data_IF_013038991945
#
_entry.id   IF_013038991945
#
_cell.length_a   1.000
_cell.length_b   1.000
_cell.length_c   1.000
_cell.angle_alpha   90.00
_cell.angle_beta   90.00
_cell.angle_gamma   90.00
#
_symmetry.space_group_name_H-M   'P 1'
#
loop_
_entity.id
_entity.type
_entity.pdbx_description
1 polymer ?
#
# COMPACT_ATOMS: atom_id res chain seq x y z
N UNK A 1 1.62 6.62 -18.83
CA UNK A 1 2.61 7.38 -18.01
C UNK A 1 2.96 8.71 -18.47
N UNK A 2 1.64 9.52 -17.37
CA UNK A 2 1.86 11.16 -17.76
C UNK A 2 3.28 12.13 -17.47
N UNK A 3 3.80 11.36 -16.84
CA UNK A 3 5.18 11.95 -16.32
C UNK A 3 6.34 11.83 -17.10
N UNK A 4 5.92 10.48 -17.92
CA UNK A 4 7.24 10.16 -19.60
C UNK A 4 6.76 10.35 -20.53
N UNK A 5 6.07 11.68 -21.13
CA UNK A 5 5.32 11.98 -22.14
C UNK A 5 4.44 10.91 -22.82
N UNK A 6 3.82 10.63 -21.86
CA UNK A 6 3.15 9.07 -22.55
C UNK A 6 3.20 7.92 -23.07
N UNK A 7 4.42 7.83 -23.18
CA UNK A 7 5.50 6.73 -24.15
C UNK A 7 5.68 5.60 -22.28
N UNK A 8 5.13 4.84 -22.99
CA UNK A 8 5.13 3.11 -21.58
C UNK A 8 7.18 3.52 -21.22
N UNK A 9 7.89 3.54 -20.56
CA UNK A 9 8.72 3.19 -19.96
C UNK A 9 8.97 3.16 -18.70
N UNK A 10 10.03 2.51 -18.67
CA UNK A 10 10.66 1.78 -16.83
C UNK A 10 12.16 1.84 -17.18
N UNK A 11 12.96 2.98 -16.03
CA UNK A 11 13.99 3.02 -15.90
C UNK A 11 13.89 2.59 -14.17
N UNK A 12 14.57 3.17 -13.15
CA UNK A 12 15.26 2.92 -12.15
C UNK A 12 13.36 2.34 -11.45
N UNK A 13 13.67 1.13 -10.60
CA UNK A 13 12.87 1.04 -9.82
C UNK A 13 12.50 0.92 -8.06
N UNK A 14 11.47 1.65 -7.40
CA UNK A 14 11.89 1.19 -6.04
C UNK A 14 10.60 0.78 -5.29
N UNK A 15 10.75 0.19 -4.72
CA UNK A 15 9.90 -0.53 -3.20
C UNK A 15 10.18 0.62 -2.01
N UNK A 16 8.93 0.88 -1.66
CA UNK A 16 9.14 1.65 -0.30
C UNK A 16 7.59 1.05 0.64
N UNK A 17 8.50 0.91 2.10
CA UNK A 17 8.17 -0.42 2.70
C UNK A 17 7.72 1.03 4.14
N UNK A 18 6.50 1.01 4.45
CA UNK A 18 6.70 1.63 5.40
C UNK A 18 6.24 0.85 6.91
N UNK A 19 7.29 1.19 7.66
CA UNK A 19 7.21 0.49 9.06
C UNK A 19 6.31 1.42 9.96
N UNK A 20 5.39 0.99 11.02
CA UNK A 20 4.64 1.38 12.06
C UNK A 20 4.39 0.29 12.78
N UNK A 21 4.37 0.55 14.58
CA UNK A 21 3.44 -0.22 15.13
C UNK A 21 2.06 0.44 15.73
N UNK A 22 1.59 -0.08 16.39
CA UNK A 22 -0.13 0.50 15.88
C UNK A 22 -0.01 -0.19 17.81
N UNK A 23 -1.22 0.99 18.51
CA UNK A 23 -1.48 0.76 19.95
C UNK A 23 -2.86 -0.47 19.93
N UNK A 24 -3.47 -0.64 19.02
CA UNK A 24 -4.80 -1.72 18.94
C UNK A 24 -3.73 -3.14 18.74
N UNK A 25 -2.23 -3.39 18.74
CA UNK A 25 -1.92 -4.38 19.05
C UNK A 25 -2.00 -5.13 20.18
N UNK A 26 -2.51 -4.09 21.19
CA UNK A 26 -3.01 -4.31 22.89
C UNK A 26 -4.30 -4.85 23.15
N UNK A 27 -5.43 -4.37 21.72
CA UNK A 27 -6.61 -5.19 22.09
C UNK A 27 -6.50 -7.11 21.75
N UNK A 28 -5.62 -7.43 21.62
CA UNK A 28 -5.49 -8.96 20.96
C UNK A 28 -6.00 -9.11 19.35
N UNK A 29 -5.23 -8.55 18.21
CA UNK A 29 -6.22 -8.63 17.31
C UNK A 29 -4.84 -8.97 16.51
N UNK A 30 -3.90 -9.72 16.82
CA UNK A 30 -2.60 -10.06 16.32
C UNK A 30 -1.90 -10.92 17.34
N UNK A 31 -1.04 -11.96 16.47
CA UNK A 31 -0.15 -13.03 17.26
C UNK A 31 1.38 -12.92 17.19
N UNK A 32 1.42 -12.05 16.64
CA UNK A 32 2.92 -11.73 16.80
C UNK A 32 2.96 -11.04 17.51
N UNK A 33 4.37 -10.90 18.38
CA UNK A 33 4.94 -9.88 19.40
C UNK A 33 4.62 -8.72 18.51
N UNK A 34 4.63 -7.75 19.76
CA UNK A 34 4.99 -6.09 18.90
C UNK A 34 6.35 -6.21 18.22
N UNK A 35 7.00 -6.28 18.86
CA UNK A 35 8.82 -6.33 18.49
C UNK A 35 9.31 -6.62 17.03
N UNK A 36 8.08 -7.81 16.97
CA UNK A 36 8.41 -8.93 15.22
C UNK A 36 8.61 -7.10 14.09
N UNK A 37 7.85 -6.16 13.95
CA UNK A 37 8.06 -4.94 13.33
C UNK A 37 9.38 -4.69 13.28
N UNK A 38 10.13 -4.17 14.17
CA UNK A 38 11.73 -3.42 14.56
C UNK A 38 12.93 -4.54 13.98
N UNK A 39 12.11 -6.34 14.14
CA UNK A 39 12.93 -6.76 13.85
C UNK A 39 12.65 -7.21 12.35
N UNK A 40 12.03 -7.23 11.69
CA UNK A 40 11.81 -7.40 10.01
C UNK A 40 12.29 -6.20 9.42
N UNK A 41 11.97 -4.82 10.23
CA UNK A 41 12.74 -3.75 9.47
C UNK A 41 14.20 -3.87 9.79
N UNK A 42 15.05 -4.21 10.69
CA UNK A 42 16.14 -4.24 10.37
C UNK A 42 16.72 -5.63 9.60
N UNK A 43 15.50 -6.40 9.20
CA UNK A 43 15.80 -7.91 8.39
C UNK A 43 16.12 -6.80 6.98
N UNK A 44 15.31 -5.82 6.51
CA UNK A 44 15.03 -5.81 5.21
C UNK A 44 16.29 -5.06 5.09
N UNK A 45 17.09 -4.49 5.66
CA UNK A 45 18.24 -3.35 6.04
C UNK A 45 19.53 -4.88 5.28
N UNK A 46 19.39 -5.25 5.69
CA UNK A 46 19.96 -7.21 5.24
C UNK A 46 19.73 -7.76 3.86
N UNK A 47 18.56 -7.26 3.83
CA UNK A 47 18.40 -7.71 2.50
C UNK A 47 17.70 -9.00 2.55
N UNK A 48 17.18 -9.99 3.43
CA UNK A 48 16.62 -11.05 3.69
C UNK A 48 15.35 -11.03 3.84
N UNK A 49 13.96 -10.39 3.79
CA UNK A 49 12.57 -10.42 3.55
C UNK A 49 12.37 -10.87 2.50
N UNK A 50 11.04 -10.96 2.63
CA UNK A 50 10.44 -11.83 0.92
C UNK A 50 10.34 -10.31 -0.10
N UNK A 51 10.17 -9.01 0.35
CA UNK A 51 10.28 -7.66 -0.59
C UNK A 51 11.21 -7.73 -0.85
N UNK A 52 12.64 -8.32 0.00
CA UNK A 52 13.61 -7.82 -0.71
C UNK A 52 14.32 -8.97 -1.90
N UNK A 53 14.16 -10.00 -1.54
CA UNK A 53 14.45 -11.02 -2.39
C UNK A 53 13.58 -11.25 -3.69
N UNK A 54 11.78 -10.71 -3.56
CA UNK A 54 11.80 -10.48 -4.64
C UNK A 54 11.83 -9.30 -4.98
N UNK A 55 12.24 -7.51 -4.89
CA UNK A 55 12.54 -6.73 -5.29
C UNK A 55 13.91 -6.58 -6.07
N UNK A 56 14.92 -7.49 -5.55
CA UNK A 56 16.15 -7.93 -6.30
C UNK A 56 15.82 -8.62 -7.45
N UNK A 57 15.06 -9.53 -7.72
CA UNK A 57 14.81 -10.29 -8.91
C UNK A 57 14.44 -9.50 -9.92
N UNK A 58 13.47 -8.32 -9.16
CA UNK A 58 12.65 -7.44 -10.25
C UNK A 58 13.78 -6.22 -10.56
N UNK A 59 14.68 -6.18 -10.06
CA UNK A 59 16.02 -5.11 -10.18
C UNK A 59 15.79 -3.97 -9.26
N UNK A 60 14.71 -3.88 -8.72
CA UNK A 60 14.12 -2.62 -7.65
C UNK A 60 15.04 -2.86 -6.56
N UNK A 61 15.83 -1.38 -6.28
CA UNK A 61 15.48 -0.99 -5.01
C UNK A 61 14.40 -1.03 -3.53
N UNK A 62 15.08 -1.60 -2.23
CA UNK A 62 13.72 -1.50 -1.30
C UNK A 62 14.40 -0.08 -0.14
N UNK A 63 13.32 0.60 -0.40
CA UNK A 63 13.59 2.06 0.64
C UNK A 63 12.70 1.56 2.41
N UNK A 64 13.16 0.94 3.09
CA UNK A 64 12.79 1.03 4.78
C UNK A 64 12.60 2.13 4.99
N UNK A 65 11.55 2.51 5.39
CA UNK A 65 10.80 4.20 6.01
C UNK A 65 9.96 3.24 7.39
N UNK A 66 10.86 4.28 8.32
CA UNK A 66 10.41 4.22 9.81
C UNK A 66 9.60 5.19 9.94
N UNK A 67 8.17 5.22 9.59
CA UNK A 67 7.01 6.32 10.26
C UNK A 67 6.29 5.96 11.79
N UNK A 68 6.81 5.02 12.33
CA UNK A 68 5.86 5.15 13.74
C UNK A 68 6.48 3.55 14.13
N UNK A 69 8.01 3.16 14.38
CA UNK A 69 8.01 1.70 14.87
C UNK A 69 8.27 2.37 16.65
N UNK A 70 7.70 1.60 17.34
CA UNK A 70 7.79 1.58 19.02
C UNK A 70 9.16 0.58 19.68
N UNK A 71 10.50 1.19 18.78
CA UNK A 71 11.57 0.35 19.39
C UNK A 71 12.42 1.98 19.16
N UNK A 72 13.61 1.82 19.60
CA UNK A 72 14.82 2.66 19.47
C UNK A 72 15.16 2.43 17.78
N UNK A 73 15.78 4.03 17.19
CA UNK A 73 15.48 3.87 15.60
C UNK A 73 16.63 2.71 15.42
N UNK A 74 16.46 2.14 14.27
CA UNK A 74 17.27 1.19 13.48
C UNK A 74 18.29 1.60 13.01
N UNK A 75 19.58 1.61 12.50
CA UNK A 75 20.70 1.94 11.76
C UNK A 75 19.84 1.53 10.10
N UNK A 76 20.85 2.30 9.36
CA UNK A 76 20.34 1.67 8.06
C UNK A 76 18.39 2.09 7.45
N UNK A 77 17.57 2.38 8.43
CA UNK A 77 16.34 2.82 7.95
C UNK A 77 15.95 4.71 7.83
N UNK A 78 15.13 4.79 6.68
CA UNK A 78 14.72 5.89 6.69
C UNK A 78 14.05 6.68 8.00
N UNK A 79 14.63 7.74 8.24
CA UNK A 79 13.76 7.99 9.85
C UNK A 79 12.74 9.33 9.50
N UNK A 80 11.47 9.06 9.36
CA UNK A 80 10.55 9.44 9.35
C UNK A 80 9.05 9.70 10.44
N UNK A 81 9.61 9.18 11.60
CA UNK A 81 8.93 8.50 12.57
C UNK A 81 8.40 10.01 13.42
N UNK A 82 6.87 9.87 13.34
CA UNK A 82 5.84 10.50 14.04
C UNK A 82 5.62 9.91 15.57
N UNK A 83 6.07 8.93 15.86
CA UNK A 83 5.56 8.41 17.46
C UNK A 83 6.47 7.07 17.41
N UNK A 84 6.59 7.06 18.56
CA UNK A 84 6.29 5.30 19.15
C UNK A 84 5.16 4.53 18.94
N UNK A 85 4.96 4.40 17.76
CA UNK A 85 3.32 3.84 17.34
C UNK A 85 2.48 4.80 17.33
N UNK A 86 1.19 3.98 16.91
CA UNK A 86 0.23 5.05 16.69
C UNK A 86 -0.34 4.98 18.34
N UNK A 87 -1.67 5.49 18.11
CA UNK A 87 -2.45 5.27 19.18
C UNK A 87 -3.39 3.97 18.97
N UNK A 88 -4.36 3.94 20.42
CA UNK A 88 -5.06 2.70 19.91
C UNK A 88 -6.50 3.45 19.45
N UNK A 89 -6.72 2.86 18.40
CA UNK A 89 -8.29 3.11 17.66
C UNK A 89 -9.20 2.82 18.09
N UNK A 90 -8.80 2.02 18.89
CA UNK A 90 -10.06 1.17 19.64
C UNK A 90 -10.64 2.11 20.94
N UNK A 91 -9.95 3.27 21.52
CA UNK A 91 -10.38 3.62 22.16
C UNK A 91 -10.37 5.18 22.01
N UNK A 92 -9.39 5.51 20.97
CA UNK A 92 -9.52 7.33 20.39
C UNK A 92 -8.86 6.94 19.11
N UNK A 93 -8.11 7.90 18.56
CA UNK A 93 -7.38 8.46 16.97
C UNK A 93 -6.15 7.91 17.25
N UNK A 94 -5.86 7.25 16.29
CA UNK A 94 -4.80 6.58 15.78
C UNK A 94 -3.64 7.86 15.84
N UNK A 95 -3.79 8.85 15.38
CA UNK A 95 -3.31 10.57 15.70
C UNK A 95 -4.16 11.29 15.86
N UNK A 96 -3.36 12.66 15.70
CA UNK A 96 -3.72 13.97 15.09
C UNK A 96 -4.30 14.21 13.81
N UNK A 97 -5.19 14.99 13.04
CA UNK A 97 -5.11 14.92 11.86
C UNK A 97 -3.61 16.10 11.20
N UNK A 98 -2.95 16.78 12.24
CA UNK A 98 -1.70 17.70 11.90
C UNK A 98 -0.70 16.71 11.33
N UNK A 99 -0.33 15.48 12.69
CA UNK A 99 0.26 14.17 12.11
C UNK A 99 0.68 13.27 10.80
N UNK A 100 -0.79 13.37 10.55
CA UNK A 100 -1.50 12.66 9.12
C UNK A 100 -1.15 13.75 7.58
N UNK A 101 -1.28 14.96 7.89
CA UNK A 101 -0.84 16.06 7.15
C UNK A 101 0.53 15.87 6.98
N UNK A 102 1.31 16.33 7.99
CA UNK A 102 2.95 16.55 7.66
C UNK A 102 3.19 15.50 7.28
N UNK A 103 2.75 13.83 7.91
CA UNK A 103 3.38 12.83 7.07
C UNK A 103 3.68 12.52 5.85
N UNK A 104 1.94 12.98 5.33
CA UNK A 104 1.40 12.75 3.77
C UNK A 104 2.30 13.42 2.77
N UNK A 105 2.60 14.83 3.25
CA UNK A 105 3.74 16.09 2.91
C UNK A 105 5.29 15.10 2.80
N UNK A 106 5.15 15.28 3.78
CA UNK A 106 6.58 14.03 4.19
C UNK A 106 7.27 12.96 3.49
N UNK A 107 6.02 12.19 3.22
CA UNK A 107 6.71 10.57 2.29
C UNK A 107 6.32 11.05 1.00
N UNK A 108 5.26 12.31 0.49
CA UNK A 108 5.56 12.58 -0.90
C UNK A 108 6.11 12.98 -1.33
N UNK A 109 7.02 14.26 -0.88
CA UNK A 109 8.48 14.49 -1.76
C UNK A 109 9.39 13.65 -1.13
N UNK A 110 9.28 12.66 -0.33
CA UNK A 110 10.40 11.67 -0.49
C UNK A 110 10.61 11.03 -2.27
N UNK A 111 9.17 10.84 -2.57
CA UNK A 111 8.78 9.85 -3.55
C UNK A 111 9.01 10.49 -4.65
N UNK A 112 8.42 11.70 -4.54
CA UNK A 112 9.17 12.91 -5.81
C UNK A 112 10.34 13.25 -5.80
N UNK A 113 11.45 12.99 -4.53
CA UNK A 113 12.86 13.67 -4.59
C UNK A 113 13.25 11.96 -5.31
N UNK A 114 13.24 10.62 -5.04
CA UNK A 114 13.38 9.64 -5.77
C UNK A 114 13.06 9.94 -7.49
N UNK A 115 12.23 9.87 -7.88
CA UNK A 115 11.28 10.42 -9.18
C UNK A 115 12.36 11.39 -9.88
N UNK A 116 13.01 12.76 -9.44
CA UNK A 116 13.68 13.29 -9.63
C UNK A 116 15.79 12.77 -9.84
N UNK A 117 15.74 11.55 -9.24
CA UNK A 117 17.16 10.24 -8.96
C UNK A 117 16.77 9.24 -10.45
N UNK A 118 15.88 9.52 -10.90
CA UNK A 118 15.33 8.47 -11.96
C UNK A 118 14.87 7.20 -12.07
N UNK A 119 13.81 7.12 -10.51
CA UNK A 119 13.04 6.36 -10.32
C UNK A 119 12.27 7.08 -11.14
N UNK A 120 11.12 5.85 -12.46
CA UNK A 120 10.20 5.54 -13.08
C UNK A 120 8.87 4.79 -13.05
N UNK A 121 9.28 4.22 -11.86
CA UNK A 121 8.07 2.90 -11.04
C UNK A 121 8.34 2.51 -9.92
N UNK A 122 7.43 2.92 -9.02
CA UNK A 122 6.93 2.58 -7.94
C UNK A 122 6.37 1.48 -7.28
N UNK A 123 6.80 0.82 -5.92
CA UNK A 123 5.93 -0.11 -5.33
C UNK A 123 5.59 0.49 -3.91
N UNK A 124 4.69 0.26 -3.30
CA UNK A 124 4.43 0.36 -1.99
C UNK A 124 4.35 -1.16 -1.50
N UNK A 125 4.59 -0.82 0.05
CA UNK A 125 4.75 -1.84 1.14
C UNK A 125 4.76 -1.63 2.70
N UNK A 126 4.14 -2.43 3.27
CA UNK A 126 4.07 -1.64 4.67
C UNK A 126 4.76 -2.90 5.60
N UNK A 127 5.35 -2.44 7.04
CA UNK A 127 5.63 -3.48 8.00
C UNK A 127 4.83 -3.10 9.33
N UNK A 128 4.13 -3.43 9.89
CA UNK A 128 2.96 -3.57 11.11
C UNK A 128 2.74 -4.54 12.08
N UNK A 129 2.92 -4.51 12.95
CA UNK A 129 2.37 -5.52 14.00
C UNK A 129 0.61 -5.03 14.05
N UNK A 130 -0.38 -6.04 13.95
CA UNK A 130 -1.75 -5.74 14.25
C UNK A 130 -2.33 -4.66 13.07
N UNK A 131 -1.75 -4.23 11.46
CA UNK A 131 -2.33 -3.37 11.16
C UNK A 131 -3.04 -3.60 9.92
N UNK A 132 -3.43 -4.85 9.61
CA UNK A 132 -4.67 -5.52 9.26
C UNK A 132 -6.08 -5.12 10.09
N UNK A 133 -6.24 -4.27 11.17
CA UNK A 133 -6.98 -4.19 11.72
C UNK A 133 -7.58 -2.70 11.36
N UNK A 134 -6.64 -1.56 11.28
CA UNK A 134 -6.85 -0.23 11.09
C UNK A 134 -7.15 -0.20 9.70
N UNK A 135 -6.38 -1.18 9.04
CA UNK A 135 -7.04 -1.34 6.82
C UNK A 135 -8.22 -2.01 6.85
N UNK A 136 -9.11 -2.83 8.05
CA UNK A 136 -10.11 -3.06 7.50
C UNK A 136 -11.53 -2.16 8.09
N UNK A 137 -10.77 -1.50 9.07
CA UNK A 137 -11.61 0.21 9.41
C UNK A 137 -11.75 0.67 8.68
N UNK A 138 -10.69 1.31 8.00
CA UNK A 138 -10.64 2.08 6.66
C UNK A 138 -11.50 1.58 5.58
N UNK A 139 -11.07 0.20 5.01
CA UNK A 139 -12.03 -0.28 4.25
C UNK A 139 -13.80 0.34 4.46
N UNK A 140 -13.90 -0.94 5.73
CA UNK A 140 -15.18 -0.70 5.81
C UNK A 140 -15.99 0.74 5.89
N UNK A 141 -15.30 2.10 6.51
CA UNK A 141 -15.51 3.33 6.38
C UNK A 141 -16.09 3.56 5.21
N UNK A 142 -15.18 3.37 4.15
CA UNK A 142 -14.36 4.00 2.85
C UNK A 142 -15.97 2.97 1.75
N UNK A 143 -16.16 2.26 2.08
CA UNK A 143 -16.68 1.17 1.08
C UNK A 143 -17.87 1.25 2.12
N UNK A 144 -18.87 1.55 3.13
CA UNK A 144 -19.49 1.37 4.30
C UNK A 144 -20.09 -0.35 4.14
N UNK A 145 -19.22 -1.04 3.90
CA UNK A 145 -19.30 -2.34 4.38
C UNK A 145 -19.11 -2.71 5.97
N UNK A 146 -20.11 -3.78 6.58
CA UNK A 146 -19.88 -4.13 7.78
C UNK A 146 -18.72 -4.45 8.23
N UNK A 147 -18.00 -4.11 9.19
CA UNK A 147 -16.94 -5.14 9.63
C UNK A 147 -16.54 -6.82 9.34
N UNK A 148 -17.43 -7.06 9.86
CA UNK A 148 -17.36 -8.87 9.17
C UNK A 148 -17.50 -9.07 8.08
N UNK A 149 -17.51 -8.34 6.87
CA UNK A 149 -17.31 -8.57 5.74
C UNK A 149 -15.86 -8.41 5.65
N UNK A 150 -14.99 -7.72 6.14
CA UNK A 150 -13.22 -7.38 5.53
C UNK A 150 -12.45 -7.35 5.94
N UNK A 151 -13.12 -8.22 7.91
CA UNK A 151 -11.95 -8.23 8.84
C UNK A 151 -11.58 -9.57 8.19
N UNK A 152 -10.08 -9.95 7.98
CA UNK A 152 -9.56 -11.08 8.00
C UNK A 152 -8.85 -11.89 8.91
N UNK A 153 -7.85 -12.94 8.77
CA UNK A 153 -7.08 -13.55 9.44
C UNK A 153 -5.55 -12.90 9.50
N UNK A 154 -5.67 -11.76 8.94
CA UNK A 154 -3.46 -11.41 8.61
C UNK A 154 -2.82 -12.45 9.10
N UNK A 155 -2.05 -11.86 9.90
CA UNK A 155 -0.50 -12.71 9.98
C UNK A 155 -1.30 -14.21 11.19
N UNK A 156 -2.07 -14.83 10.47
CA UNK A 156 -2.31 -16.34 10.72
C UNK A 156 -3.47 -16.23 12.46
N UNK A 157 -4.18 -15.09 12.47
CA UNK A 157 -4.66 -15.18 13.63
C UNK A 157 -5.90 -16.04 13.79
N UNK A 158 -6.18 -16.88 15.18
CA UNK A 158 -6.82 -18.14 14.69
C UNK A 158 -8.23 -17.56 15.09
N UNK A 159 -9.52 -18.57 14.00
CA UNK A 159 -10.43 -18.41 13.83
C UNK A 159 -11.39 -17.60 15.32
N UNK A 160 -11.11 -18.50 16.48
CA UNK A 160 -11.74 -18.27 17.63
C UNK A 160 -11.49 -16.38 17.87
N UNK A 161 -10.55 -15.70 17.17
CA UNK A 161 -10.32 -14.40 17.77
C UNK A 161 -10.29 -13.39 16.81
N UNK A 162 -11.35 -14.13 16.07
CA UNK A 162 -11.54 -13.26 14.95
C UNK A 162 -13.28 -12.62 15.06
N UNK A 163 -14.14 -12.76 16.11
CA UNK A 163 -15.23 -11.87 16.73
C UNK A 163 -14.95 -10.97 16.79
N UNK A 164 -13.49 -11.42 18.52
CA UNK A 164 -12.79 -10.06 18.99
C UNK A 164 -12.26 -8.91 17.93
N UNK A 165 -11.44 -9.40 16.89
CA UNK A 165 -11.07 -8.33 16.46
C UNK A 165 -12.08 -7.84 15.15
N UNK A 166 -13.37 -7.77 14.83
CA UNK A 166 -14.76 -7.45 14.22
C UNK A 166 -14.94 -6.11 15.54
N UNK A 167 -15.07 -6.76 16.65
CA UNK A 167 -15.74 -6.29 17.74
C UNK A 167 -14.92 -4.86 17.89
N UNK A 168 -13.26 -5.21 17.98
CA UNK A 168 -12.10 -4.09 17.76
C UNK A 168 -12.45 -3.23 17.10
N UNK A 169 -12.74 -3.35 15.32
CA UNK A 169 -13.30 -2.38 14.54
C UNK A 169 -14.64 -1.62 14.42
N UNK A 170 -15.40 -2.20 14.83
CA UNK A 170 -16.87 -1.74 14.72
C UNK A 170 -15.94 -0.98 16.16
N UNK A 171 -15.74 -0.78 17.24
CA UNK A 171 -15.52 -0.11 18.29
C UNK A 171 -14.53 0.99 18.08
N UNK A 172 -13.52 0.55 17.06
CA UNK A 172 -12.67 1.77 16.54
C UNK A 172 -13.68 3.11 15.54
N UNK A 173 -14.01 2.47 15.12
CA UNK A 173 -15.31 2.83 13.94
C UNK A 173 -16.50 4.11 15.31
N UNK A 174 -17.10 3.40 15.53
CA UNK A 174 -17.81 3.68 16.54
C UNK A 174 -17.70 4.94 17.08
N UNK A 175 -16.25 5.05 17.95
CA UNK A 175 -15.89 5.93 19.41
C UNK A 175 -15.22 7.34 18.08
N UNK A 176 -14.62 6.96 17.17
CA UNK A 176 -14.35 7.89 16.40
C UNK A 176 -14.63 8.73 15.71
N UNK A 177 -15.76 8.00 14.62
CA UNK A 177 -16.96 8.63 13.90
C UNK A 177 -15.92 9.42 12.69
N UNK A 178 -15.11 8.38 11.87
CA UNK A 178 -14.65 8.48 10.87
C UNK A 178 -15.32 9.22 9.85
N UNK A 179 -15.27 10.46 8.99
CA UNK A 179 -15.81 10.72 8.09
C UNK A 179 -15.45 10.25 6.49
N UNK A 180 -16.77 9.29 6.04
CA UNK A 180 -16.14 8.87 4.60
C UNK A 180 -15.58 9.99 3.26
N UNK A 181 -15.85 10.90 3.62
CA UNK A 181 -15.56 11.64 2.75
C UNK A 181 -14.63 12.45 3.16
N UNK A 182 -13.95 12.47 3.97
CA UNK A 182 -12.53 13.04 4.45
C UNK A 182 -11.64 11.99 4.54
N UNK A 183 -10.73 12.03 3.45
CA UNK A 183 -10.08 10.65 3.43
C UNK A 183 -8.72 10.87 4.08
N UNK A 184 -8.21 12.27 4.61
CA UNK A 184 -7.12 12.73 6.09
C UNK A 184 -8.10 12.20 7.27
N UNK A 185 -8.98 12.62 7.91
CA UNK A 185 -9.92 12.08 8.55
C UNK A 185 -10.21 10.94 9.10
N UNK A 186 -10.24 10.20 8.05
CA UNK A 186 -9.97 8.49 8.37
C UNK A 186 -8.66 7.46 8.39
N UNK A 187 -8.22 8.11 7.82
CA UNK A 187 -6.65 8.35 8.25
C UNK A 187 -5.93 8.45 9.40
N UNK A 188 -5.86 9.56 9.91
CA UNK A 188 -5.71 10.18 11.27
C UNK A 188 -6.76 9.42 12.69
N UNK A 189 -7.79 8.88 12.13
CA UNK A 189 -8.44 8.22 13.19
C UNK A 189 -8.95 6.77 13.29
N UNK A 190 -8.75 5.97 12.35
CA UNK A 190 -8.88 4.60 12.23
C UNK A 190 -7.77 3.74 11.45
N UNK A 191 -6.81 4.88 10.97
CA UNK A 191 -5.51 4.42 10.15
C UNK A 191 -4.39 4.37 11.05
N UNK A 192 -3.38 4.22 10.59
CA UNK A 192 -1.79 4.28 11.11
C UNK A 192 -1.05 5.15 10.55
N UNK A 193 0.22 5.31 11.45
CA UNK A 193 1.80 6.05 10.74
C UNK A 193 1.67 4.99 8.97
N UNK A 194 2.03 3.66 8.67
CA UNK A 194 2.09 2.97 7.90
C UNK A 194 1.00 3.37 7.08
N UNK A 195 -0.08 3.26 6.95
CA UNK A 195 -1.17 3.43 5.98
C UNK A 195 -1.18 5.24 5.21
N UNK A 196 -0.76 5.90 6.22
CA UNK A 196 -0.67 6.97 6.23
C UNK A 196 0.40 7.39 5.10
N UNK A 197 2.05 6.69 5.68
CA UNK A 197 2.90 6.56 4.32
C UNK A 197 2.50 6.13 2.88
N UNK A 198 1.84 4.82 2.84
CA UNK A 198 1.52 3.92 1.63
C UNK A 198 0.68 5.34 1.78
N UNK A 199 -0.39 5.89 1.32
CA UNK A 199 -1.21 7.08 0.93
C UNK A 199 -0.43 8.42 0.19
N UNK A 200 0.90 8.76 0.87
CA UNK A 200 2.04 9.69 0.89
C UNK A 200 2.75 9.35 -0.53
N UNK A 201 2.78 7.83 -0.80
CA UNK A 201 3.90 7.41 -2.03
C UNK A 201 2.79 7.34 -3.20
N UNK A 202 1.46 7.45 -3.07
CA UNK A 202 0.49 7.41 -3.86
C UNK A 202 0.44 8.92 -4.22
N UNK A 203 0.20 9.45 -3.67
CA UNK A 203 -0.03 11.16 -4.09
C UNK A 203 1.14 11.45 -4.24
N UNK A 204 2.52 11.26 -4.14
CA UNK A 204 3.85 11.66 -4.13
C UNK A 204 3.93 11.62 -5.87
N UNK A 205 3.92 9.97 -6.01
CA UNK A 205 4.33 9.26 -7.71
C UNK A 205 3.02 10.02 -8.24
N UNK A 206 1.61 10.08 -8.03
CA UNK A 206 0.63 10.80 -8.92
C UNK A 206 1.29 12.22 -9.36
N UNK A 207 1.65 12.90 -8.27
CA UNK A 207 2.07 14.30 -8.33
C UNK A 207 3.16 14.23 -9.33
N UNK A 208 3.87 13.24 -9.34
CA UNK A 208 5.10 13.50 -10.36
C UNK A 208 4.87 12.74 -12.06
N UNK A 209 3.64 12.27 -12.18
CA UNK A 209 3.12 11.98 -13.56
C UNK A 209 2.74 10.55 -13.41
N UNK A 210 3.97 9.96 -12.24
CA UNK A 210 4.34 8.51 -12.26
C UNK A 210 3.60 7.13 -11.91
N UNK A 211 4.20 6.11 -12.25
CA UNK A 211 3.03 5.04 -11.64
C UNK A 211 3.54 4.15 -10.07
N UNK A 212 2.12 4.14 -9.32
CA UNK A 212 2.85 3.47 -8.30
C UNK A 212 2.13 1.77 -8.78
N UNK A 213 2.77 0.84 -8.34
CA UNK A 213 2.11 -0.95 -8.26
C UNK A 213 1.40 -0.71 -6.51
N UNK A 214 0.39 -1.35 -6.80
CA UNK A 214 -0.40 -1.37 -5.09
C UNK A 214 -0.17 -3.02 -5.05
N UNK A 215 0.00 -3.19 -3.89
CA UNK A 215 0.40 -4.99 -3.27
C UNK A 215 -0.83 -5.16 -2.68
N UNK A 216 -0.76 -6.00 -1.54
CA UNK A 216 -2.24 -6.31 -0.81
C UNK A 216 -3.20 -5.25 0.02
N UNK A 217 -4.27 -5.61 0.84
CA UNK A 217 -5.06 -5.63 1.19
C UNK A 217 -4.79 -4.52 1.99
N UNK A 218 -3.79 -3.71 2.94
CA UNK A 218 -3.02 -2.82 3.44
C UNK A 218 -3.09 -1.84 1.99
N UNK A 219 -2.56 -1.93 1.37
CA UNK A 219 -1.97 -0.72 0.48
C UNK A 219 -3.45 -0.59 -0.76
N UNK A 220 -4.63 -1.50 -0.50
CA UNK A 220 -5.61 -1.58 -1.27
C UNK A 220 -6.64 -0.05 -0.24
N UNK A 221 -6.41 -0.37 1.17
CA UNK A 221 -6.98 0.78 2.13
C UNK A 221 -6.39 2.13 2.07
N UNK A 222 -5.06 2.17 1.59
CA UNK A 222 -4.66 3.25 1.70
C UNK A 222 -4.69 3.94 0.24
N UNK A 223 -5.27 3.43 -0.60
CA UNK A 223 -5.47 3.37 -2.44
C UNK A 223 -6.63 4.26 -2.13
N UNK A 224 -7.84 3.21 -1.41
CA UNK A 224 -9.44 4.05 -0.88
C UNK A 224 -8.87 5.72 -0.66
N UNK A 225 -8.35 5.54 0.15
CA UNK A 225 -7.92 7.12 1.19
C UNK A 225 -7.39 8.00 0.20
N UNK A 226 -6.28 7.71 -0.41
CA UNK A 226 -5.36 8.60 -1.70
C UNK A 226 -6.37 8.99 -2.47
N UNK A 227 -7.41 8.38 -3.30
CA UNK A 227 -8.43 8.08 -4.01
C UNK A 227 -9.96 9.23 -3.82
N UNK A 228 -10.28 9.44 -2.42
CA UNK A 228 -10.72 9.87 -1.69
C UNK A 228 -10.37 11.45 -1.44
N UNK A 229 -9.17 11.73 -1.61
CA UNK A 229 -8.18 12.50 -0.90
C UNK A 229 -8.34 13.52 -2.22
N UNK A 230 -7.89 12.42 -3.25
CA UNK A 230 -7.20 13.51 -4.48
C UNK A 230 -7.62 12.51 -5.96
N UNK A 231 -9.29 12.49 -5.65
CA UNK A 231 -9.38 11.08 -7.28
C UNK A 231 -8.71 10.93 -8.43
N UNK A 232 -7.59 12.20 -9.26
CA UNK A 232 -6.88 11.91 -10.16
C UNK A 232 -5.82 11.42 -9.92
N UNK A 233 -5.76 10.80 -8.36
CA UNK A 233 -4.60 9.54 -8.34
C UNK A 233 -5.01 8.59 -8.56
N UNK A 234 -6.08 8.20 -9.23
CA UNK A 234 -6.67 6.79 -9.64
C UNK A 234 -6.23 6.38 -10.73
N UNK A 235 -5.23 7.26 -11.70
CA UNK A 235 -4.60 6.88 -12.74
C UNK A 235 -3.44 6.55 -12.80
N UNK A 236 -3.18 6.83 -11.52
CA UNK A 236 -1.62 6.17 -11.49
C UNK A 236 -0.86 4.99 -10.89
N UNK A 237 -2.53 4.45 -10.26
CA UNK A 237 -2.45 3.22 -9.34
C UNK A 237 -2.30 1.92 -10.22
N UNK A 238 -1.62 1.13 -9.97
CA UNK A 238 -1.81 -0.20 -10.83
C UNK A 238 -1.46 -1.34 -9.83
N UNK A 239 -2.74 -2.36 -10.07
CA UNK A 239 -3.05 -3.30 -9.11
C UNK A 239 -1.52 -4.45 -9.36
N UNK A 240 -0.97 -4.99 -8.34
CA UNK A 240 -0.13 -6.35 -8.87
C UNK A 240 -0.91 -7.63 -8.30
N UNK A 241 -1.69 -8.56 -7.13
CA UNK A 241 -1.77 -9.61 -7.23
C UNK A 241 -3.39 -9.56 -6.43
N UNK A 242 -3.90 -10.79 -6.55
CA UNK A 242 -5.13 -10.28 -5.60
C UNK A 242 -4.75 -10.92 -3.80
N UNK A 243 -4.60 -9.97 -3.02
CA UNK A 243 -4.45 -10.80 -1.94
C UNK A 243 -5.46 -11.40 -1.02
N UNK A 244 -5.02 -12.78 -0.50
CA UNK A 244 -5.84 -13.55 0.13
C UNK A 244 -6.46 -12.93 1.38
N UNK A 245 -6.26 -11.99 1.53
CA UNK A 245 -7.00 -11.30 2.84
C UNK A 245 -8.66 -11.21 2.63
N UNK A 246 -9.61 -11.48 3.50
CA UNK A 246 -11.48 -11.46 3.13
C UNK A 246 -11.58 -10.43 2.49
N UNK A 247 -11.02 -8.62 3.02
CA UNK A 247 -11.77 -8.19 2.53
C UNK A 247 -11.36 -7.15 0.97
N UNK A 248 -10.17 -7.95 0.85
CA UNK A 248 -9.66 -7.76 -0.75
C UNK A 248 -10.89 -7.60 -1.94
N UNK A 249 -11.51 -8.27 -2.14
CA UNK A 249 -12.59 -8.39 -2.87
C UNK A 249 -13.26 -7.00 -3.21
N UNK A 250 -13.65 -6.54 -1.81
CA UNK A 250 -14.16 -5.20 -1.94
C UNK A 250 -13.74 -3.99 -1.84
N UNK A 251 -12.36 -3.99 -1.27
CA UNK A 251 -12.07 -2.92 -1.59
C UNK A 251 -11.71 -2.97 -3.14
N UNK A 252 -10.96 -3.82 -3.60
CA UNK A 252 -11.01 -3.70 -5.29
C UNK A 252 -12.06 -3.18 -6.20
N UNK A 253 -12.98 -3.74 -6.03
CA UNK A 253 -14.62 -3.86 -6.42
C UNK A 253 -14.34 -2.03 -6.48
N UNK A 254 -14.64 -1.71 -5.42
CA UNK A 254 -14.79 0.03 -5.36
C UNK A 254 -13.92 0.87 -5.33
N UNK A 255 -12.26 0.00 -5.54
CA UNK A 255 -11.39 0.75 -6.61
C UNK A 255 -11.37 0.48 -8.09
N UNK A 256 -12.60 0.27 -8.51
CA UNK A 256 -12.76 -0.37 -9.59
C UNK A 256 -11.19 -1.25 -10.24
N UNK A 257 -10.52 -1.93 -9.98
CA UNK A 257 -9.27 -2.51 -9.92
C UNK A 257 -9.42 -4.21 -10.21
N UNK A 258 -8.83 -4.73 -11.24
CA UNK A 258 -8.82 -6.35 -11.70
C UNK A 258 -7.38 -6.65 -11.33
N UNK A 259 -6.71 -6.87 -10.38
CA UNK A 259 -5.33 -7.61 -10.70
C UNK A 259 -4.66 -8.38 -11.51
N UNK A 260 -3.73 -8.51 -11.69
CA UNK A 260 -2.96 -9.28 -12.66
C UNK A 260 -2.86 -10.61 -11.88
N UNK A 261 -2.28 -10.91 -10.90
CA UNK A 261 -1.87 -12.04 -10.12
C UNK A 261 -2.53 -12.44 -9.20
N UNK A 262 -2.94 -13.96 -9.47
CA UNK A 262 -3.59 -14.70 -8.52
C UNK A 262 -2.91 -15.71 -7.46
N UNK A 263 -2.29 -15.11 -6.31
CA UNK A 263 -1.15 -15.88 -5.83
C UNK A 263 -1.29 -16.71 -4.60
N UNK A 264 -2.80 -16.08 -4.13
CA UNK A 264 -3.06 -16.68 -2.97
C UNK A 264 -2.20 -15.72 -1.71
N UNK A 265 -1.17 -14.59 -2.31
CA UNK A 265 -0.58 -14.23 -1.54
C UNK A 265 -1.17 -12.87 -0.05
N UNK A 266 -0.60 -13.29 1.04
CA UNK A 266 -0.79 -12.20 1.78
C UNK A 266 0.21 -11.60 2.97
N UNK A 267 1.59 -12.22 2.59
CA UNK A 267 2.69 -11.66 3.79
C UNK A 267 2.50 -10.08 3.47
N UNK A 268 1.98 -9.20 2.89
CA UNK A 268 2.20 -7.90 2.55
C UNK A 268 3.96 -7.15 2.35
N UNK A 269 4.59 -6.15 3.16
CA UNK A 269 5.87 -5.86 2.66
C UNK A 269 6.23 -5.18 1.64
N UNK A 270 4.92 -5.32 0.53
CA UNK A 270 4.97 -4.88 -0.72
C UNK A 270 5.74 -5.90 -1.78
N UNK A 271 5.79 -7.15 -1.56
CA UNK A 271 6.01 -8.61 -2.20
C UNK A 271 5.52 -8.45 -3.55
N UNK A 272 4.35 -8.86 -3.32
CA UNK A 272 3.66 -8.76 -4.84
C UNK A 272 3.62 -7.40 -5.47
N UNK A 273 3.64 -6.09 -5.07
CA UNK A 273 3.94 -5.27 -5.96
C UNK A 273 5.21 -5.15 -6.22
N UNK A 274 6.55 -5.89 -5.77
CA UNK A 274 7.59 -6.34 -6.84
C UNK A 274 7.43 -7.55 -7.53
N UNK A 275 6.64 -8.30 -7.22
CA UNK A 275 6.85 -9.69 -8.01
C UNK A 275 5.96 -8.89 -9.41
N UNK A 276 5.19 -7.77 -9.65
CA UNK A 276 4.40 -7.37 -11.09
C UNK A 276 5.22 -6.31 -11.73
N UNK A 277 6.47 -6.46 -11.01
CA UNK A 277 7.28 -5.16 -11.57
C UNK A 277 7.32 -5.79 -13.11
N UNK A 278 7.84 -7.16 -13.30
CA UNK A 278 8.13 -7.39 -14.57
C UNK A 278 6.95 -7.38 -15.75
N UNK A 279 5.47 -7.62 -15.29
CA UNK A 279 4.69 -7.45 -16.38
C UNK A 279 4.32 -5.84 -16.89
N UNK A 280 5.11 -4.73 -15.87
CA UNK A 280 5.05 -3.41 -16.24
C UNK A 280 6.10 -3.44 -17.52
N UNK A 281 7.26 -4.40 -17.40
CA UNK A 281 8.16 -3.69 -17.95
C UNK A 281 8.30 -4.77 -19.38
N UNK A 282 7.42 -5.93 -19.08
CA UNK A 282 6.76 -6.49 -20.34
C UNK A 282 5.90 -5.70 -21.15
N UNK A 283 4.76 -4.65 -20.43
CA UNK A 283 4.36 -4.04 -21.47
C UNK A 283 4.97 -3.45 -22.35
N UNK A 284 6.47 -2.28 -21.79
CA UNK A 284 7.21 -1.62 -22.51
C UNK A 284 7.88 -2.20 -23.31
N UNK A 285 8.63 -3.25 -23.00
CA UNK A 285 8.82 -3.98 -24.31
C UNK A 285 8.05 -4.28 -25.91
N UNK A 286 6.85 -5.13 -25.17
CA UNK A 286 6.42 -4.91 -25.84
C UNK A 286 5.78 -3.86 -27.49
N UNK A 287 5.45 -3.02 -26.79
CA UNK A 287 5.43 -1.33 -27.22
C UNK A 287 6.46 -0.86 -27.96
N UNK A 288 7.56 -1.10 -27.18
CA UNK A 288 8.78 -0.72 -28.16
C UNK A 288 9.80 -1.69 -29.28
N UNK A 289 9.48 -2.52 -29.13
CA UNK A 289 9.95 -3.90 -29.51
C UNK A 289 9.44 -4.72 -30.75
N UNK A 290 7.88 -4.60 -30.53
CA UNK A 290 7.03 -5.20 -31.55
C UNK A 290 7.50 -4.93 -32.81
N UNK A 291 7.11 -5.84 -34.02
CA UNK A 291 7.06 -5.17 -35.61
C UNK A 291 6.20 -4.62 -35.82
N UNK A 292 5.98 -3.71 -36.88
CA UNK A 292 4.94 -3.23 -37.31
C UNK A 292 3.88 -4.25 -38.30
N UNK A 293 2.70 -4.35 -38.39
CA UNK A 293 2.12 -5.30 -39.58
C UNK A 293 2.63 -4.71 -40.65
N UNK A 294 2.30 -3.19 -41.38
CA UNK A 294 3.05 -2.90 -41.92
C UNK A 294 4.66 -3.12 -42.70
N UNK A 295 5.34 -3.58 -42.01
CA UNK A 295 6.67 -3.39 -42.40
C UNK A 295 6.98 -4.97 -42.95
N UNK A 296 5.68 -5.79 -42.50
CA UNK A 296 5.56 -7.46 -43.25
C UNK A 296 4.91 -7.61 -44.13
N UNK A 297 3.90 -6.50 -44.64
CA UNK A 297 2.96 -6.34 -45.60
C UNK A 297 1.84 -7.18 -45.47
N UNK A 298 1.50 -7.23 -44.12
CA UNK A 298 0.12 -7.93 -43.20
C UNK A 298 -0.90 -6.66 -43.46
N UNK A 299 -2.14 -7.31 -43.88
CA UNK A 299 -3.04 -6.06 -43.46
C UNK A 299 -4.06 -6.93 -42.84
N UNK A 300 -4.83 -6.29 -41.67
CA UNK A 300 -5.74 -7.18 -41.11
C UNK A 300 -6.87 -6.76 -41.42
N UNK A 301 -8.52 -7.41 -41.62
CA UNK A 301 -9.42 -7.04 -42.15
C UNK A 301 -10.29 -5.98 -41.40
N UNK A 302 -10.57 -4.47 -41.94
CA UNK A 302 -10.85 -3.26 -40.98
C UNK A 302 -11.60 -3.81 -39.55
N UNK A 303 -12.16 -3.34 -38.72
CA UNK A 303 -12.82 -3.24 -37.76
C UNK A 303 -14.13 -2.95 -38.74
N UNK A 304 -15.04 -3.46 -38.44
CA UNK A 304 -16.17 -3.42 -39.01
C UNK A 304 -17.02 -2.64 -38.26
N UNK A 305 -16.83 -1.17 -38.57
CA UNK A 305 -17.71 -0.40 -37.66
C UNK A 305 -19.20 -0.47 -37.85
N UNK A 306 -19.88 -0.87 -36.19
CA UNK A 306 -20.95 -1.55 -35.40
C UNK A 306 -21.32 -0.01 -34.91
#
# INVERSE_FOLDING_TARGET
>A
MPGLNGTPQVGEKAMLVMCADHGVWDEGVAVSPKIVTAIQAANMTRGTTGVCVLAAQAGAKVHVIDVGIDAEPIPGVVNMRVARGCGNIAVGPAMSRSQAEVLLLEVSRYTCDLAQRGVTLFGVGELGMANTTPAAAMVSVFTGSDAKEVVGIGANLPPSRIDNKVDVVRRAIAINQPDPHDGIDVLSKVGGFDLVGMTGVMLGAARCGLPVLLDGFLSYSAALAACQIAPAVRSYLIPSHFSAEKGARIALAHLAMEPYLHMAMRLGEGSGAALAMPIVEAACAMFHNMGELAASNIVLPGEKQT
#
